data_IF_765359044418
#
_entry.id   IF_765359044418
#
_cell.length_a   1.000
_cell.length_b   1.000
_cell.length_c   1.000
_cell.angle_alpha   90.00
_cell.angle_beta   90.00
_cell.angle_gamma   90.00
#
_symmetry.space_group_name_H-M   'P 1'
#
loop_
_entity.id
_entity.type
_entity.pdbx_description
1 polymer ?
#
# COMPACT_ATOMS: atom_id res chain seq x y z
N UNK A 1 -11.75 12.95 23.30
CA UNK A 1 -11.52 11.58 22.94
C UNK A 1 -12.41 11.11 21.81
N UNK A 2 -12.28 11.10 20.51
CA UNK A 2 -12.76 10.93 19.44
C UNK A 2 -13.30 9.30 20.05
N UNK A 3 -14.64 8.76 19.41
CA UNK A 3 -15.59 7.51 20.07
C UNK A 3 -15.05 6.56 18.91
N UNK A 4 -13.89 5.79 19.46
CA UNK A 4 -13.54 4.70 18.70
C UNK A 4 -14.61 4.35 17.90
N UNK A 5 -14.96 3.75 16.93
CA UNK A 5 -16.22 3.06 16.10
C UNK A 5 -16.83 2.04 16.99
N UNK A 6 -18.22 2.24 17.09
CA UNK A 6 -18.47 1.22 17.66
C UNK A 6 -19.40 0.29 17.28
N UNK A 7 -18.86 -0.14 16.07
CA UNK A 7 -19.43 -1.25 14.99
C UNK A 7 -18.49 -1.77 14.00
N UNK A 8 -17.11 -2.47 15.06
CA UNK A 8 -15.83 -3.32 14.15
C UNK A 8 -16.24 -4.71 14.50
N UNK A 9 -17.44 -5.13 13.89
CA UNK A 9 -17.07 -6.37 13.14
C UNK A 9 -16.07 -6.92 12.28
N UNK A 10 -15.47 -7.88 12.34
CA UNK A 10 -14.70 -7.98 10.91
C UNK A 10 -14.92 -7.59 9.92
N UNK A 11 -16.48 -8.09 9.34
CA UNK A 11 -17.23 -8.41 8.68
C UNK A 11 -17.17 -6.34 8.18
N UNK A 12 -17.08 -5.45 8.42
CA UNK A 12 -17.51 -4.17 8.06
C UNK A 12 -15.55 -3.75 8.18
N UNK A 13 -14.70 -4.13 8.54
CA UNK A 13 -12.87 -4.14 8.90
C UNK A 13 -12.79 -4.29 7.40
N UNK A 14 -12.67 -5.53 7.06
CA UNK A 14 -11.90 -6.18 5.60
C UNK A 14 -12.63 -5.46 4.64
N UNK A 15 -13.41 -5.50 4.33
CA UNK A 15 -14.38 -4.89 2.91
C UNK A 15 -13.32 -3.30 2.74
N UNK A 16 -13.73 -3.08 4.00
CA UNK A 16 -13.36 -1.45 3.52
C UNK A 16 -11.69 -1.21 3.27
N UNK A 17 -10.96 -2.22 4.08
CA UNK A 17 -9.52 -2.33 3.69
C UNK A 17 -9.42 -2.78 2.54
N UNK A 18 -10.29 -3.69 1.99
CA UNK A 18 -9.85 -4.46 0.55
C UNK A 18 -10.71 -3.08 -0.53
N UNK A 19 -11.20 -2.15 -0.33
CA UNK A 19 -11.81 -0.74 -1.50
C UNK A 19 -10.72 -0.02 -1.35
N UNK A 20 -10.43 0.10 -0.35
CA UNK A 20 -9.04 1.43 0.16
C UNK A 20 -7.70 0.84 -0.70
N UNK A 21 -7.69 -0.25 -0.92
CA UNK A 21 -6.62 -1.30 -1.37
C UNK A 21 -6.40 -1.44 -3.07
N UNK A 22 -7.47 -1.62 -3.35
CA UNK A 22 -8.13 -1.46 -4.42
C UNK A 22 -7.91 -0.04 -5.43
N UNK A 23 -8.58 0.75 -4.61
CA UNK A 23 -8.45 2.21 -5.16
C UNK A 23 -7.41 2.67 -5.19
N UNK A 24 -6.10 2.21 -4.34
CA UNK A 24 -5.30 2.46 -4.44
C UNK A 24 -4.41 1.80 -5.38
N UNK A 25 -4.40 0.52 -5.92
CA UNK A 25 -3.59 0.33 -6.66
C UNK A 25 -3.91 0.07 -8.17
N UNK A 26 -5.37 0.76 -8.17
CA UNK A 26 -5.99 1.06 -9.68
C UNK A 26 -5.97 2.63 -10.20
N UNK A 27 -5.64 3.57 -8.87
CA UNK A 27 -5.58 4.64 -9.17
C UNK A 27 -4.38 5.43 -9.02
N UNK A 28 -3.96 6.12 -9.97
CA UNK A 28 -2.35 6.88 -10.07
C UNK A 28 -1.57 5.66 -10.06
N UNK A 29 -0.15 6.40 -9.37
CA UNK A 29 0.73 5.28 -9.94
C UNK A 29 1.62 4.81 -8.64
N UNK A 30 0.67 3.94 -7.89
CA UNK A 30 0.56 3.20 -6.81
C UNK A 30 1.68 2.15 -6.88
N UNK A 31 1.13 1.43 -8.41
CA UNK A 31 2.33 0.68 -8.50
C UNK A 31 3.92 0.60 -9.04
N UNK A 32 4.41 1.91 -9.01
CA UNK A 32 5.26 2.69 -9.30
C UNK A 32 5.86 3.02 -8.07
N UNK A 33 5.53 3.51 -6.93
CA UNK A 33 5.65 3.45 -5.70
C UNK A 33 7.56 2.77 -4.96
N UNK A 34 7.00 1.85 -5.36
CA UNK A 34 8.14 1.09 -4.60
C UNK A 34 9.64 1.39 -5.84
N UNK A 35 9.78 1.90 -7.12
CA UNK A 35 10.25 2.88 -7.71
C UNK A 35 10.46 4.11 -7.57
N UNK A 36 9.81 4.46 -7.15
CA UNK A 36 9.89 6.16 -7.14
C UNK A 36 10.56 5.92 -5.76
N UNK A 37 10.57 5.21 -4.64
CA UNK A 37 10.33 5.92 -2.84
C UNK A 37 12.33 5.13 -3.06
N UNK A 38 12.55 4.35 -4.26
CA UNK A 38 13.69 3.63 -4.43
C UNK A 38 14.98 5.09 -5.04
N UNK A 39 14.20 5.64 -6.41
CA UNK A 39 14.82 6.86 -6.45
C UNK A 39 15.23 7.58 -5.59
N UNK A 40 14.11 8.79 -4.87
CA UNK A 40 13.77 9.58 -4.24
C UNK A 40 15.17 9.37 -2.84
N UNK A 41 15.31 8.00 -2.64
CA UNK A 41 16.04 7.27 -1.57
C UNK A 41 17.22 7.53 -1.75
N UNK A 42 17.42 6.80 -3.09
CA UNK A 42 18.83 7.07 -3.55
C UNK A 42 19.52 8.35 -3.83
N UNK A 43 18.85 9.48 -4.42
CA UNK A 43 19.02 10.70 -4.97
C UNK A 43 19.73 11.56 -3.14
N UNK A 44 18.60 11.24 -2.50
CA UNK A 44 18.69 11.73 -0.83
C UNK A 44 20.10 10.89 -0.26
N UNK A 45 20.38 9.89 -0.32
CA UNK A 45 21.80 9.22 0.21
C UNK A 45 22.85 10.17 -0.14
N UNK A 46 22.82 10.38 -1.46
CA UNK A 46 23.87 11.63 -1.91
C UNK A 46 23.76 13.21 -1.26
N UNK A 47 23.12 13.12 -0.63
CA UNK A 47 23.18 14.39 0.39
C UNK A 47 23.62 14.33 1.99
N UNK A 48 24.07 15.12 2.48
CA UNK A 48 25.23 15.28 3.98
C UNK A 48 23.74 14.97 4.33
N UNK A 49 22.48 15.13 4.42
CA UNK A 49 21.42 15.07 5.70
C UNK A 49 20.70 13.61 5.53
N UNK A 50 21.15 12.87 4.75
CA UNK A 50 20.75 11.22 4.94
C UNK A 50 22.20 10.73 5.41
N UNK A 51 23.62 10.98 5.94
CA UNK A 51 24.31 10.93 6.94
C UNK A 51 23.23 10.49 8.28
N UNK A 52 22.07 10.85 8.89
CA UNK A 52 21.94 10.32 9.68
C UNK A 52 21.11 8.79 9.62
N UNK A 53 21.90 8.13 10.50
CA UNK A 53 21.33 6.50 10.49
C UNK A 53 19.77 6.62 10.60
N UNK A 54 19.23 7.14 11.58
CA UNK A 54 17.86 6.92 12.05
C UNK A 54 16.70 7.20 10.61
N UNK A 55 16.80 8.00 9.24
CA UNK A 55 16.48 8.85 8.63
C UNK A 55 16.74 7.24 7.32
N UNK A 56 18.01 6.92 7.19
CA UNK A 56 18.17 5.62 6.55
C UNK A 56 17.12 4.53 7.29
N UNK A 57 17.43 3.95 8.25
CA UNK A 57 16.68 2.70 8.87
C UNK A 57 14.84 3.10 8.78
N UNK A 58 14.54 4.27 8.40
CA UNK A 58 12.88 4.53 8.15
C UNK A 58 12.61 4.56 6.32
N UNK A 59 13.75 5.01 5.79
CA UNK A 59 14.00 4.86 4.44
C UNK A 59 13.90 3.05 3.52
N UNK A 60 14.71 2.31 4.19
CA UNK A 60 15.16 0.79 4.28
C UNK A 60 13.73 0.42 4.32
N UNK A 61 12.69 0.74 5.60
CA UNK A 61 11.76 -0.14 6.08
C UNK A 61 10.56 0.48 5.28
N UNK A 62 10.97 1.57 4.47
CA UNK A 62 9.61 1.90 3.79
C UNK A 62 9.93 1.11 2.27
N UNK A 63 11.35 1.31 1.82
CA UNK A 63 11.62 0.09 0.54
C UNK A 63 11.26 -1.16 0.21
N UNK A 64 11.36 -1.91 1.96
CA UNK A 64 11.24 -2.99 2.37
C UNK A 64 9.60 -3.67 2.14
N UNK A 65 8.86 -2.73 2.48
CA UNK A 65 7.57 -3.07 2.72
C UNK A 65 6.66 -2.56 1.58
N UNK A 66 7.04 -1.60 0.33
CA UNK A 66 6.71 -1.72 -0.70
C UNK A 66 7.16 -2.48 -2.00
N UNK A 67 8.30 -3.04 -1.76
CA UNK A 67 8.85 -4.10 -2.50
C UNK A 67 8.02 -5.42 -1.87
N UNK A 68 7.71 -5.42 -0.56
CA UNK A 68 6.78 -6.94 -0.27
C UNK A 68 5.57 -6.85 -0.55
N UNK A 69 4.89 -5.49 -0.63
CA UNK A 69 3.80 -5.23 -1.24
C UNK A 69 3.66 -5.93 -3.27
N UNK A 70 4.48 -5.40 -3.68
CA UNK A 70 4.79 -5.70 -4.85
C UNK A 70 5.12 -7.22 -5.31
N UNK A 71 6.20 -7.53 -4.58
CA UNK A 71 6.08 -9.34 -4.12
C UNK A 71 5.02 -10.43 -4.38
N UNK A 72 4.14 -9.90 -2.92
CA UNK A 72 2.80 -10.60 -2.44
C UNK A 72 1.89 -10.79 -3.70
N UNK A 73 1.84 -9.50 -4.70
CA UNK A 73 0.81 -9.20 -5.66
C UNK A 73 2.03 -9.67 -6.91
N UNK A 74 2.77 -10.14 -7.16
CA UNK A 74 3.39 -10.79 -8.28
C UNK A 74 3.29 -11.84 -9.34
N UNK A 75 2.30 -12.95 -8.20
CA UNK A 75 1.44 -14.16 -8.92
C UNK A 75 0.42 -13.93 -9.51
N UNK A 76 -0.06 -12.42 -9.64
CA UNK A 76 -1.24 -12.68 -9.78
C UNK A 76 -1.20 -11.65 -11.31
N UNK A 77 -2.13 -10.89 -12.15
CA UNK A 77 -2.45 -10.67 -12.92
C UNK A 77 -3.47 -9.60 -12.29
N UNK A 78 -3.02 -8.67 -13.68
CA UNK A 78 -4.23 -7.12 -12.74
C UNK A 78 -5.68 -7.58 -13.23
N UNK A 79 -5.55 -8.33 -14.10
CA UNK A 79 -7.06 -8.79 -14.60
C UNK A 79 -7.66 -9.77 -13.31
N UNK A 80 -6.84 -10.59 -12.51
CA UNK A 80 -7.16 -11.06 -11.50
C UNK A 80 -7.55 -10.35 -10.33
N UNK A 81 -6.60 -9.07 -9.78
CA UNK A 81 -6.65 -8.89 -8.63
C UNK A 81 -7.80 -7.46 -8.90
N UNK A 82 -7.65 -7.14 -10.48
CA UNK A 82 -8.99 -5.88 -10.68
C UNK A 82 -10.47 -6.94 -10.45
N UNK A 83 -10.83 -8.20 -10.95
CA UNK A 83 -12.15 -8.88 -10.58
C UNK A 83 -12.07 -9.17 -9.23
N UNK A 84 -10.98 -9.72 -8.15
CA UNK A 84 -11.05 -9.78 -6.98
C UNK A 84 -11.57 -8.31 -6.18
N UNK A 85 -11.25 -7.49 -6.59
CA UNK A 85 -11.33 -5.90 -5.53
C UNK A 85 -12.96 -6.08 -6.24
N UNK A 86 -13.22 -5.94 -7.64
CA UNK A 86 -14.86 -6.41 -7.73
C UNK A 86 -15.95 -6.57 -7.49
N UNK A 87 -15.66 -8.10 -7.07
CA UNK A 87 -16.22 -8.80 -6.11
C UNK A 87 -16.90 -8.66 -4.74
N UNK A 88 -15.76 -8.07 -4.23
CA UNK A 88 -15.47 -7.11 -2.90
C UNK A 88 -16.66 -6.08 -2.95
N UNK A 89 -16.81 -5.16 -4.19
CA UNK A 89 -17.72 -3.68 -4.34
C UNK A 89 -18.55 -4.45 -3.85
N UNK A 90 -19.49 -5.72 -5.16
CA UNK A 90 -20.57 -6.07 -5.06
C UNK A 90 -21.05 -6.71 -3.97
N UNK A 91 -20.32 -7.05 -3.06
CA UNK A 91 -21.00 -7.65 -1.85
C UNK A 91 -21.79 -6.25 -1.00
N UNK A 92 -21.52 -5.18 -1.25
CA UNK A 92 -22.25 -4.14 -0.63
C UNK A 92 -23.36 -3.76 -1.64
N UNK A 93 -23.50 -4.36 -2.37
CA UNK A 93 -25.16 -4.17 -3.70
C UNK A 93 -25.83 -4.93 -2.75
N UNK A 94 -26.14 -6.21 -1.68
CA UNK A 94 -27.05 -6.76 -1.60
C UNK A 94 -27.57 -6.58 0.04
#
# INVERSE_FOLDING_TARGET
MLKENQKTSHQDVLPSVANFLSDLWFEGDFKEQPLYLQEIFELMLETEHANNQQLRMKMLSCLRTSRNLAETFSPFSEMQIQKACNIIGTVKAV
#
